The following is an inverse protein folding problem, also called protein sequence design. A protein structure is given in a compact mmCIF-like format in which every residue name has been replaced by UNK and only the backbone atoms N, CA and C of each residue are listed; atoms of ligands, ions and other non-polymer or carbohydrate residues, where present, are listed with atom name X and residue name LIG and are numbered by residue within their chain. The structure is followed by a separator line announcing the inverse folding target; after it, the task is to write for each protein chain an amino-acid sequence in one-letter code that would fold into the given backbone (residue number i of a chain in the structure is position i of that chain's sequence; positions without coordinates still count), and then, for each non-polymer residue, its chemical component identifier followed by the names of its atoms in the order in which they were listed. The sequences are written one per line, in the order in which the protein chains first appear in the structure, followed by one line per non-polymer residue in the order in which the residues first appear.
data_IF_507690154957
#
_entry.id   IF_507690154957
#
_cell.length_a   1.000
_cell.length_b   1.000
_cell.length_c   1.000
_cell.angle_alpha   90.00
_cell.angle_beta   90.00
_cell.angle_gamma   90.00
#
_symmetry.space_group_name_H-M   'P 1'
#
loop_
_entity.id
_entity.type
_entity.pdbx_description
1 polymer ?
#
# COMPACT_ATOMS: atom_id res chain seq x y z
N UNK A 1 -14.46 6.97 -19.05
CA UNK A 1 -14.60 8.13 -20.20
C UNK A 1 -13.06 7.64 -20.33
N UNK A 2 -12.53 6.74 -20.05
CA UNK A 2 -11.14 6.26 -20.44
C UNK A 2 -9.72 7.42 -19.85
N UNK A 3 -10.25 8.21 -19.53
CA UNK A 3 -9.06 9.11 -18.86
C UNK A 3 -8.30 8.46 -17.94
N UNK A 4 -7.12 8.82 -17.69
CA UNK A 4 -6.00 8.66 -16.30
C UNK A 4 -6.40 9.25 -15.30
N UNK A 5 -6.99 8.79 -14.33
CA UNK A 5 -6.37 9.60 -13.02
C UNK A 5 -5.02 9.42 -12.14
N UNK A 6 -5.20 10.94 -12.05
CA UNK A 6 -3.44 11.34 -11.54
C UNK A 6 -4.08 12.04 -10.20
N UNK A 7 -3.57 10.84 -8.74
CA UNK A 7 -3.09 11.38 -7.59
C UNK A 7 -1.69 11.71 -7.11
N UNK A 8 -1.81 13.30 -6.74
CA UNK A 8 -0.56 13.96 -6.31
C UNK A 8 -0.69 14.25 -5.09
N UNK A 9 0.47 14.24 -3.99
CA UNK A 9 0.28 14.61 -2.68
C UNK A 9 0.64 16.04 -3.23
N UNK A 10 -0.06 16.90 -1.86
CA UNK A 10 0.91 18.21 -1.76
C UNK A 10 0.43 19.28 -0.53
N UNK A 11 0.90 20.22 -0.06
CA UNK A 11 0.83 20.71 1.12
C UNK A 11 -0.38 21.10 1.93
N UNK A 12 -0.88 21.20 2.98
CA UNK A 12 -2.28 21.13 3.55
C UNK A 12 -2.97 22.84 2.83
N UNK A 13 -4.23 22.19 2.36
CA UNK A 13 -5.16 21.16 2.24
C UNK A 13 -5.40 20.48 1.15
N UNK A 14 -4.02 20.38 0.07
CA UNK A 14 -4.41 19.25 -0.68
C UNK A 14 -4.31 17.74 -0.05
N UNK A 15 -3.88 16.79 -0.58
CA UNK A 15 -3.67 15.50 -0.34
C UNK A 15 -2.70 14.95 0.31
N UNK A 16 -2.77 14.63 1.36
CA UNK A 16 -1.99 14.43 2.73
C UNK A 16 -0.64 13.14 2.18
N UNK A 17 0.60 13.51 1.72
CA UNK A 17 1.48 12.23 1.59
C UNK A 17 1.13 10.65 2.48
N UNK A 18 0.74 11.33 3.62
CA UNK A 18 0.88 10.21 4.18
C UNK A 18 -0.44 8.95 3.91
N UNK A 19 -1.32 9.62 3.34
CA UNK A 19 -2.29 8.87 2.79
C UNK A 19 -2.06 8.22 1.41
N UNK A 20 -0.74 8.45 0.81
CA UNK A 20 -0.53 8.70 -0.87
C UNK A 20 -0.57 6.68 -1.18
N UNK A 21 0.14 6.33 -0.19
CA UNK A 21 1.03 4.89 -0.98
C UNK A 21 -0.25 3.71 0.04
N UNK A 22 -1.11 5.07 0.46
CA UNK A 22 -2.49 3.58 1.12
C UNK A 22 -3.53 3.73 -0.48
N UNK A 23 -3.77 4.68 -0.57
CA UNK A 23 -4.20 5.14 -2.12
C UNK A 23 -3.42 4.43 -3.02
N UNK A 24 -2.39 3.96 -3.37
CA UNK A 24 -1.87 2.73 -4.35
C UNK A 24 -1.41 1.97 -4.06
N UNK A 25 -2.45 1.24 -3.00
CA UNK A 25 -2.53 -0.32 -2.74
C UNK A 25 -3.71 -0.15 -2.67
N UNK A 26 -4.62 0.52 -2.91
CA UNK A 26 -6.23 0.89 -2.89
C UNK A 26 -6.67 0.77 -4.43
N UNK A 27 -5.38 1.32 -5.45
CA UNK A 27 -5.14 1.67 -6.99
C UNK A 27 -5.30 0.20 -7.58
N UNK A 28 -4.47 -0.31 -6.85
CA UNK A 28 -3.77 -2.18 -7.60
C UNK A 28 -5.57 -2.86 -7.51
N UNK A 29 -6.46 -2.81 -6.69
CA UNK A 29 -7.67 -3.42 -7.26
C UNK A 29 -8.75 -2.70 -7.71
N UNK A 30 -8.45 -1.34 -8.17
CA UNK A 30 -9.60 -0.75 -8.93
C UNK A 30 -10.15 -1.09 -10.17
N UNK A 31 -10.44 -0.75 -10.68
CA UNK A 31 -10.79 -0.55 -12.27
C UNK A 31 -9.71 0.41 -13.06
N UNK A 32 -9.35 0.37 -13.58
CA UNK A 32 -8.79 0.85 -14.76
C UNK A 32 -6.88 1.37 -14.13
N UNK A 33 -6.75 2.67 -15.14
CA UNK A 33 -5.11 3.06 -14.28
C UNK A 33 -4.98 4.22 -13.34
N UNK A 34 -4.14 4.54 -12.79
CA UNK A 34 -3.88 5.43 -11.99
C UNK A 34 -2.30 5.81 -11.54
N UNK A 35 -2.31 7.11 -12.22
CA UNK A 35 -1.03 7.93 -12.06
C UNK A 35 -0.56 8.18 -10.76
N UNK A 36 0.34 7.62 -9.68
CA UNK A 36 0.22 8.09 -8.75
C UNK A 36 1.58 8.86 -8.47
N UNK A 37 1.65 10.17 -8.02
CA UNK A 37 3.08 11.20 -7.72
C UNK A 37 3.12 11.41 -6.26
N UNK A 38 4.52 11.13 -6.27
CA UNK A 38 4.99 11.57 -4.56
C UNK A 38 5.62 12.96 -4.91
N UNK A 39 5.00 13.64 -4.48
CA UNK A 39 6.29 15.46 -4.69
C UNK A 39 6.97 15.35 -3.18
N UNK A 40 6.24 15.41 -1.88
CA UNK A 40 6.61 15.66 -0.96
C UNK A 40 7.98 15.25 -0.58
N UNK A 41 8.21 14.11 -0.48
CA UNK A 41 9.35 13.26 -0.01
C UNK A 41 10.07 11.96 -1.16
N UNK A 42 11.27 12.17 -0.99
CA UNK A 42 12.05 11.30 -2.19
C UNK A 42 11.98 9.93 -1.28
N UNK A 43 12.21 8.96 -2.63
CA UNK A 43 11.98 7.50 -2.53
C UNK A 43 10.65 6.95 -1.80
N UNK A 44 9.95 7.58 -1.74
CA UNK A 44 8.58 7.49 -0.63
C UNK A 44 7.99 5.48 -1.67
N UNK A 45 8.17 5.89 -2.98
CA UNK A 45 7.48 4.81 -3.50
C UNK A 45 8.43 3.60 -4.00
N UNK A 46 9.25 3.58 -3.39
CA UNK A 46 10.28 2.11 -3.16
C UNK A 46 9.76 0.90 -2.82
N UNK A 47 8.33 0.76 -1.87
CA UNK A 47 7.88 -0.14 -1.27
C UNK A 47 7.20 -0.84 -2.90
N UNK A 48 6.96 -0.38 -3.46
CA UNK A 48 6.09 -0.85 -5.11
C UNK A 48 7.01 -2.27 -5.67
N UNK A 49 8.00 -2.32 -5.25
CA UNK A 49 8.73 -3.59 -5.57
C UNK A 49 8.18 -4.43 -4.63
N UNK A 50 7.58 -4.34 -3.40
CA UNK A 50 6.90 -5.80 -2.44
C UNK A 50 5.76 -5.38 -3.42
N UNK A 51 4.98 -4.55 -3.68
CA UNK A 51 3.24 -4.86 -4.06
C UNK A 51 3.51 -5.93 -5.84
N UNK A 52 4.38 -5.33 -6.48
CA UNK A 52 5.17 -6.19 -7.36
C UNK A 52 5.13 -7.55 -7.48
N UNK A 53 5.92 -8.10 -6.15
CA UNK A 53 6.53 -9.37 -5.53
C UNK A 53 4.92 -9.63 -5.67
N UNK A 54 3.94 -9.10 -5.21
CA UNK A 54 2.79 -9.65 -4.94
C UNK A 54 1.67 -10.01 -6.06
N UNK A 55 2.02 -9.85 -7.00
CA UNK A 55 1.24 -9.51 -8.59
C UNK A 55 0.67 -8.30 -8.53
N UNK A 56 0.78 -6.94 -7.85
CA UNK A 56 0.58 -5.70 -8.66
C UNK A 56 1.02 -5.47 -9.83
N UNK A 57 0.41 -5.13 -10.97
CA UNK A 57 0.59 -4.40 -12.35
C UNK A 57 0.94 -2.82 -12.11
N UNK A 58 2.18 -2.24 -11.76
CA UNK A 58 2.86 -1.21 -11.39
C UNK A 58 3.79 -0.83 -12.28
N UNK A 59 3.87 -0.13 -12.89
CA UNK A 59 5.25 0.98 -13.95
C UNK A 59 5.58 1.85 -13.14
N UNK A 60 6.83 1.75 -12.76
CA UNK A 60 7.39 2.71 -11.80
C UNK A 60 8.15 3.43 -12.81
N UNK A 61 7.64 5.10 -13.09
CA UNK A 61 8.27 6.11 -13.97
C UNK A 61 9.64 6.43 -13.74
N UNK A 62 9.78 6.64 -12.40
CA UNK A 62 10.65 7.21 -11.70
C UNK A 62 10.51 7.17 -10.03
N UNK A 63 11.24 7.56 -9.38
CA UNK A 63 11.29 7.36 -7.43
C UNK A 63 10.03 7.83 -7.03
N UNK A 64 9.34 8.98 -7.83
CA UNK A 64 8.11 9.44 -7.55
C UNK A 64 7.09 9.44 -7.81
N UNK A 65 7.02 8.94 -9.26
CA UNK A 65 5.88 8.79 -10.20
C UNK A 65 5.93 6.96 -10.41
N UNK A 66 4.11 6.54 -10.11
CA UNK A 66 3.80 4.94 -10.68
C UNK A 66 2.81 5.25 -11.17
N UNK A 67 2.52 4.63 -12.28
CA UNK A 67 1.50 4.13 -13.12
C UNK A 67 0.71 2.30 -12.35
N UNK A 68 -0.47 2.41 -12.15
CA UNK A 68 -0.62 1.51 -11.42
C UNK A 68 -2.11 0.77 -12.34
N UNK A 69 -2.30 -0.19 -13.03
CA UNK A 69 -3.06 -0.96 -13.61
C UNK A 69 -3.61 -1.84 -12.55
N UNK A 70 -4.69 -1.14 -12.23
CA UNK A 70 -5.78 -2.19 -11.34
C UNK A 70 -6.28 -3.39 -12.02
N UNK A 71 -6.09 -3.99 -10.95
CA UNK A 71 -7.12 -6.08 -11.23
C UNK A 71 -8.57 -5.75 -11.69
N UNK A 72 -8.79 -4.79 -11.04
CA UNK A 72 -11.02 -4.76 -11.04
C UNK A 72 -11.59 -5.73 -10.74
N UNK A 73 -10.89 -6.01 -9.61
CA UNK A 73 -11.24 -6.75 -8.61
C UNK A 73 -11.50 -8.45 -9.31
N UNK A 74 -10.75 -8.39 -10.29
CA UNK A 74 -10.75 -9.97 -11.12
C UNK A 74 -9.88 -11.06 -10.64
N UNK A 75 -8.62 -10.03 -9.96
CA UNK A 75 -7.63 -11.23 -9.27
C UNK A 75 -7.11 -10.60 -8.31
N UNK A 76 -6.69 -11.33 -7.11
CA UNK A 76 -5.87 -10.62 -5.83
C UNK A 76 -4.07 -10.73 -5.72
N UNK A 77 -3.85 -10.03 -5.03
CA UNK A 77 -2.39 -9.69 -4.87
C UNK A 77 -2.29 -11.46 -4.26
N UNK A 78 -1.09 -11.97 -4.47
CA UNK A 78 -0.48 -12.96 -3.47
C UNK A 78 0.32 -13.02 -2.33
N UNK A 79 -0.05 -13.96 -1.73
CA UNK A 79 0.38 -13.64 0.06
C UNK A 79 1.90 -13.71 -0.46
N UNK A 80 2.46 -13.18 0.69
CA UNK A 80 3.97 -13.04 0.48
C UNK A 80 4.88 -12.70 1.78
N UNK A 81 5.90 -13.06 1.94
CA UNK A 81 6.60 -12.19 3.50
C UNK A 81 7.54 -10.92 3.24
N UNK A 82 6.97 -9.79 3.99
CA UNK A 82 7.23 -8.76 3.86
C UNK A 82 8.25 -8.31 4.66
N UNK A 83 8.87 -7.14 4.93
CA UNK A 83 9.28 -6.37 5.60
C UNK A 83 8.79 -4.95 5.70
N UNK A 84 8.75 -4.51 6.99
CA UNK A 84 7.78 -3.22 6.34
C UNK A 84 9.54 -2.12 6.92
N UNK A 85 9.48 -1.53 5.56
CA UNK A 85 10.57 -0.21 5.87
C UNK A 85 10.34 0.77 6.85
N UNK A 86 9.42 1.52 6.82
CA UNK A 86 9.36 2.90 7.88
C UNK A 86 7.44 2.62 8.07
N UNK A 87 7.03 3.56 8.59
CA UNK A 87 5.48 3.47 8.85
C UNK A 87 4.63 4.06 8.15
N UNK A 88 4.91 4.63 7.00
CA UNK A 88 3.99 4.58 5.33
C UNK A 88 3.72 3.29 5.56
N UNK A 89 4.84 2.74 5.00
CA UNK A 89 4.94 1.72 3.56
C UNK A 89 4.62 0.48 4.20
N UNK A 90 4.64 0.65 5.58
CA UNK A 90 4.42 -0.27 6.64
C UNK A 90 3.18 -0.35 6.84
N UNK A 91 2.29 0.52 7.19
CA UNK A 91 0.64 0.18 7.31
C UNK A 91 0.28 0.18 5.36
N UNK A 92 0.73 0.36 4.66
CA UNK A 92 0.32 0.10 3.30
C UNK A 92 1.04 -1.27 2.63
N UNK A 93 1.37 -2.24 2.92
CA UNK A 93 2.31 -3.30 3.56
C UNK A 93 0.65 -4.02 3.75
N UNK A 94 0.63 -4.10 5.11
CA UNK A 94 -0.66 -4.74 6.08
C UNK A 94 -1.65 -4.44 5.06
N UNK A 95 -2.23 -3.35 4.26
CA UNK A 95 -3.69 -3.26 3.98
C UNK A 95 -3.48 -4.10 2.73
N UNK A 96 -2.74 -4.39 2.32
CA UNK A 96 -1.67 -5.23 0.45
C UNK A 96 -1.71 -6.48 1.26
N UNK A 97 -1.64 -7.16 2.58
CA UNK A 97 -1.82 -8.22 3.25
C UNK A 97 -3.41 -8.42 3.33
N UNK A 98 -3.77 -8.12 3.20
CA UNK A 98 -5.03 -7.91 4.00
C UNK A 98 -5.82 -8.35 2.68
N UNK A 99 -5.65 -7.34 1.62
CA UNK A 99 -6.37 -8.18 0.11
C UNK A 99 -5.83 -9.06 -0.28
N UNK A 100 -4.60 -9.86 0.30
CA UNK A 100 -3.85 -10.80 -1.03
C UNK A 100 -4.78 -11.94 -0.51
N UNK A 101 -4.48 -13.03 -1.67
CA UNK A 101 -5.35 -14.68 -1.09
C UNK A 101 -3.60 -15.22 -0.47
N UNK A 102 -4.19 -15.77 0.65
CA UNK A 102 -3.57 -16.71 1.58
C UNK A 102 -2.90 -15.54 2.73
N UNK A 103 -1.79 -16.42 3.14
CA UNK A 103 -1.34 -15.61 4.74
C UNK A 103 0.08 -15.25 4.28
N UNK A 104 0.02 -13.95 4.69
CA UNK A 104 1.36 -12.87 4.36
C UNK A 104 2.37 -12.62 5.99
N UNK A 105 2.84 -12.53 5.85
CA UNK A 105 3.74 -12.70 7.38
C UNK A 105 4.31 -10.91 7.42
N UNK A 106 4.63 -9.79 7.78
CA UNK A 106 5.03 -8.99 8.03
C UNK A 106 6.44 -8.39 8.93
N UNK A 107 7.56 -8.99 8.37
CA UNK A 107 8.36 -8.21 9.76
C UNK A 107 8.24 -6.86 9.89
N UNK A 108 9.51 -6.45 11.09
CA UNK A 108 9.60 -4.88 11.98
C UNK A 108 8.06 -4.42 11.95
N UNK A 109 7.35 -5.13 12.51
CA UNK A 109 6.03 -3.98 12.52
C UNK A 109 5.87 -2.95 13.45
N UNK A 110 6.94 -2.88 14.13
CA UNK A 110 6.88 -2.45 15.65
C UNK A 110 6.77 -0.55 15.10
N UNK A 111 7.33 -0.11 14.02
CA UNK A 111 6.95 1.14 13.18
C UNK A 111 5.91 1.42 13.24
N UNK A 112 5.01 -0.01 12.55
CA UNK A 112 3.49 0.93 12.62
C UNK A 112 2.88 1.06 13.54
N UNK A 113 2.96 0.33 14.74
CA UNK A 113 2.41 0.94 16.28
C UNK A 113 2.85 2.23 16.74
N UNK A 114 4.27 2.69 16.53
CA UNK A 114 4.09 3.71 16.92
C UNK A 114 3.16 4.67 15.99
N UNK A 115 2.98 4.67 15.15
CA UNK A 115 1.93 5.90 14.21
C UNK A 115 0.14 5.42 14.63
N UNK A 116 0.11 3.81 14.81
CA UNK A 116 -1.11 3.68 14.85
C UNK A 116 -1.28 2.58 15.84
N UNK A 117 -2.18 3.20 16.68
CA UNK A 117 -2.42 2.94 18.27
C UNK A 117 -3.78 1.95 17.74
N UNK A 118 -2.91 0.65 18.63
CA UNK A 118 -3.71 -0.67 18.71
C UNK A 118 -4.03 -1.29 16.79
N UNK A 119 -3.56 -0.97 16.30
CA UNK A 119 -4.08 -1.04 14.63
C UNK A 119 -4.27 -2.65 14.75
N UNK A 120 -3.71 -3.66 15.03
CA UNK A 120 -4.36 -4.57 14.91
C UNK A 120 -5.39 -5.28 15.64
N UNK A 121 -5.56 -4.63 16.54
CA UNK A 121 -7.37 -4.74 17.40
C UNK A 121 -7.83 -4.11 16.60
N UNK A 122 -7.70 -3.01 16.22
CA UNK A 122 -9.06 -2.27 15.65
C UNK A 122 -9.11 -3.18 14.19
N UNK A 123 -8.01 -3.62 13.29
CA UNK A 123 -8.79 -4.29 12.18
C UNK A 123 -9.23 -5.11 12.49
N UNK A 124 -8.93 -6.27 13.19
CA UNK A 124 -9.80 -7.33 14.07
C UNK A 124 -11.14 -6.83 14.10
N UNK A 125 -11.59 -5.65 15.16
CA UNK A 125 -13.03 -5.43 15.32
C UNK A 125 -13.62 -5.36 13.69
N UNK A 126 -12.97 -5.27 12.89
CA UNK A 126 -13.47 -4.91 11.32
C UNK A 126 -13.58 -6.09 10.76
N UNK A 127 -13.31 -7.14 10.85
CA UNK A 127 -13.28 -8.05 10.28
C UNK A 127 -12.21 -8.84 9.50
N UNK A 128 -10.87 -8.06 9.78
CA UNK A 128 -9.76 -8.32 9.66
C UNK A 128 -9.12 -10.00 10.39
N UNK A 129 -8.46 -11.05 9.64
CA UNK A 129 -7.84 -12.46 10.04
C UNK A 129 -6.20 -11.93 9.81
N UNK A 130 -5.72 -11.25 11.58
CA UNK A 130 -4.53 -11.33 11.58
C UNK A 130 -4.33 -11.02 13.13
N UNK A 131 -3.18 -11.58 13.42
CA UNK A 131 -2.23 -12.00 14.57
C UNK A 131 -1.11 -11.40 14.91
N UNK A 132 -0.82 -10.94 16.07
CA UNK A 132 0.57 -10.71 16.09
C UNK A 132 1.48 -11.69 16.47
N UNK A 133 3.06 -12.35 16.02
CA UNK A 133 3.32 -13.26 16.61
C UNK A 133 5.00 -13.04 17.14
N UNK A 134 4.96 -13.44 18.38
CA UNK A 134 6.30 -12.63 18.81
C UNK A 134 7.46 -14.02 18.23
N UNK A 135 9.00 -12.90 17.64
CA UNK A 135 9.82 -13.71 17.71
C UNK A 135 10.67 -14.33 18.74
#
# INVERSE_FOLDING_TARGET
DGSILTISDSPWPGFSPDLLSIVLVVATQARGSVLIHQKMFESRLFFVDKLIDMGAKIILCDPHRATVIGHDFKSQLKASTLTSPDIRAGISLLIAALSAKGESTIHNIEQVDRGYENIVDRLIKIGAKIKRVKN
#
